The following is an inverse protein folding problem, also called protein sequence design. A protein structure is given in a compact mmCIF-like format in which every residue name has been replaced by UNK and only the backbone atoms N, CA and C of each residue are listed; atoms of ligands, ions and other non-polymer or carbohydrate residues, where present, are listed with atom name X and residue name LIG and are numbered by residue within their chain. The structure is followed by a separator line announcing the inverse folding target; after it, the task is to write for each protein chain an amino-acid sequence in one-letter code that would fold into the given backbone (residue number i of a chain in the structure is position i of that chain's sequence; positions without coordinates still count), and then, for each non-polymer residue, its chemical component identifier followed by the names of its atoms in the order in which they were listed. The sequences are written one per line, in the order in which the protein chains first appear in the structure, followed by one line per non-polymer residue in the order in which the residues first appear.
data_IF_534633493432
#
_entry.id   IF_534633493432
#
_cell.length_a   1.000
_cell.length_b   1.000
_cell.length_c   1.000
_cell.angle_alpha   90.00
_cell.angle_beta   90.00
_cell.angle_gamma   90.00
#
_symmetry.space_group_name_H-M   'P 1'
#
loop_
_entity.id
_entity.type
_entity.pdbx_description
1 polymer ?
#
# COMPACT_ATOMS: atom_id res chain seq x y z
N UNK A 1 9.29 -9.64 18.88
CA UNK A 1 8.90 -9.70 17.21
C UNK A 1 10.03 -9.28 16.89
N UNK A 2 10.89 -9.91 15.70
CA UNK A 2 12.59 -9.00 15.22
C UNK A 2 12.15 -7.95 14.45
N UNK A 3 13.07 -7.62 14.17
CA UNK A 3 12.97 -6.47 13.14
C UNK A 3 12.31 -7.06 11.63
N UNK A 4 13.39 -8.09 11.03
CA UNK A 4 13.31 -8.89 10.09
C UNK A 4 11.78 -9.59 9.83
N UNK A 5 11.27 -9.88 11.04
CA UNK A 5 10.13 -10.92 11.08
C UNK A 5 9.23 -9.40 10.52
N UNK A 6 9.36 -8.44 11.40
CA UNK A 6 8.30 -7.45 10.72
C UNK A 6 8.68 -6.34 9.46
N UNK A 7 9.43 -6.75 8.98
CA UNK A 7 9.88 -5.76 7.79
C UNK A 7 8.93 -6.84 6.53
N UNK A 8 9.49 -8.10 6.82
CA UNK A 8 8.88 -9.57 6.02
C UNK A 8 7.19 -9.53 6.02
N UNK A 9 6.68 -9.36 7.40
CA UNK A 9 5.14 -9.01 7.82
C UNK A 9 4.66 -7.59 6.43
N UNK A 10 5.45 -6.99 7.29
CA UNK A 10 5.18 -5.78 6.52
C UNK A 10 5.06 -5.45 4.71
N UNK A 11 6.18 -6.21 4.29
CA UNK A 11 6.49 -5.94 2.88
C UNK A 11 5.50 -7.38 2.26
N UNK A 12 5.10 -8.18 2.70
CA UNK A 12 4.44 -9.75 2.59
C UNK A 12 2.80 -8.81 1.96
N UNK A 13 2.23 -8.28 3.37
CA UNK A 13 1.13 -8.08 3.30
C UNK A 13 0.90 -6.70 2.40
N UNK A 14 1.59 -5.82 2.70
CA UNK A 14 1.37 -4.49 1.33
C UNK A 14 1.65 -5.47 -0.42
N UNK A 15 2.67 -5.87 -0.24
CA UNK A 15 2.70 -6.86 -1.56
C UNK A 15 1.30 -7.80 -2.33
N UNK A 16 1.15 -8.45 -1.45
CA UNK A 16 -0.17 -8.98 -1.00
C UNK A 16 -1.61 -8.46 -1.63
N UNK A 17 -2.11 -7.08 -0.79
CA UNK A 17 -2.56 -6.13 -0.74
C UNK A 17 -2.46 -5.61 -2.50
N UNK A 18 -1.55 -5.21 -3.01
CA UNK A 18 -1.33 -4.56 -4.36
C UNK A 18 -1.43 -5.32 -5.68
N UNK A 19 -1.19 -6.74 -5.45
CA UNK A 19 -1.77 -8.03 -5.81
C UNK A 19 -3.22 -8.08 -6.37
N UNK A 20 -3.68 -8.08 -5.37
CA UNK A 20 -5.09 -7.94 -4.81
C UNK A 20 -5.84 -6.64 -5.52
N UNK A 21 -5.47 -5.59 -5.44
CA UNK A 21 -5.92 -4.60 -6.02
C UNK A 21 -5.85 -4.31 -7.56
N UNK A 22 -4.65 -5.04 -8.03
CA UNK A 22 -4.09 -5.57 -9.62
C UNK A 22 -5.77 -6.31 -10.15
N UNK A 23 -5.67 -7.83 -9.21
CA UNK A 23 -6.86 -8.94 -9.34
C UNK A 23 -8.10 -7.99 -9.57
N UNK A 24 -8.95 -6.97 -8.51
CA UNK A 24 -10.11 -6.24 -8.61
C UNK A 24 -10.09 -5.85 -9.93
N UNK A 25 -9.03 -4.90 -10.37
CA UNK A 25 -9.13 -4.32 -11.58
C UNK A 25 -9.47 -5.03 -12.69
N UNK A 26 -8.71 -5.90 -12.81
CA UNK A 26 -9.26 -7.24 -13.89
C UNK A 26 -10.77 -7.86 -14.17
N UNK A 27 -11.09 -8.01 -12.45
CA UNK A 27 -12.75 -8.50 -12.15
C UNK A 27 -13.54 -7.09 -12.31
N UNK A 28 -12.93 -6.26 -12.11
CA UNK A 28 -14.43 -5.57 -12.52
C UNK A 28 -14.27 -4.98 -13.89
N UNK A 29 -13.55 -5.14 -14.61
CA UNK A 29 -13.46 -4.78 -16.36
C UNK A 29 -13.68 -6.20 -16.78
N UNK A 30 -14.16 -7.29 -16.41
CA UNK A 30 -14.84 -8.46 -17.24
C UNK A 30 -16.18 -8.75 -15.80
N UNK A 31 -16.70 -7.79 -15.43
CA UNK A 31 -18.07 -8.05 -15.05
C UNK A 31 -18.06 -8.79 -13.59
N UNK A 32 -16.88 -9.47 -13.31
CA UNK A 32 -17.24 -9.76 -12.14
C UNK A 32 -17.23 -9.16 -10.71
N UNK A 33 -18.22 -8.34 -10.80
CA UNK A 33 -18.21 -7.55 -9.30
C UNK A 33 -18.65 -8.20 -8.04
N UNK A 34 -19.36 -9.28 -7.83
CA UNK A 34 -18.90 -9.93 -6.31
C UNK A 34 -17.49 -10.36 -5.80
N UNK A 35 -16.62 -10.93 -7.03
CA UNK A 35 -15.73 -11.42 -7.07
C UNK A 35 -14.01 -9.66 -6.51
N UNK A 36 -14.81 -8.57 -7.47
CA UNK A 36 -13.99 -7.99 -7.13
C UNK A 36 -14.04 -7.23 -5.71
N UNK A 37 -15.36 -7.06 -5.07
CA UNK A 37 -15.57 -6.78 -4.06
C UNK A 37 -15.02 -7.49 -2.73
N UNK A 38 -15.03 -8.46 -3.45
CA UNK A 38 -14.16 -9.49 -2.06
C UNK A 38 -12.59 -9.10 -2.51
N UNK A 39 -11.90 -9.07 -3.77
CA UNK A 39 -10.62 -8.65 -3.26
C UNK A 39 -10.36 -7.44 -2.94
N UNK A 40 -11.14 -5.82 -3.13
CA UNK A 40 -11.17 -4.92 -2.31
C UNK A 40 -10.99 -4.77 -1.29
N UNK A 41 -11.93 -5.84 -0.46
CA UNK A 41 -12.15 -5.79 0.96
C UNK A 41 -10.78 -6.88 1.68
N UNK A 42 -10.40 -7.81 0.94
CA UNK A 42 -9.06 -8.59 1.25
C UNK A 42 -8.08 -7.46 0.81
N UNK A 43 -7.72 -6.81 -0.32
CA UNK A 43 -6.66 -5.88 -0.12
C UNK A 43 -6.56 -4.88 0.61
N UNK A 44 -7.98 -4.22 1.09
CA UNK A 44 -7.76 -3.56 2.58
C UNK A 44 -7.66 -3.95 3.68
N UNK A 45 -8.01 -5.28 3.86
CA UNK A 45 -7.62 -5.64 5.35
C UNK A 45 -6.13 -6.31 5.44
N UNK A 46 -5.43 -6.50 3.96
CA UNK A 46 -4.04 -6.58 4.31
C UNK A 46 -3.05 -5.73 4.37
N UNK A 47 -4.10 -4.38 4.07
CA UNK A 47 -3.37 -3.10 3.84
C UNK A 47 -2.64 -2.74 5.36
N UNK A 48 -4.35 -2.91 5.41
CA UNK A 48 -4.19 -2.16 7.53
C UNK A 48 -3.13 -3.55 8.07
N UNK A 49 -3.36 -4.94 8.37
CA UNK A 49 -2.28 -5.58 8.66
C UNK A 49 -0.47 -4.79 8.61
N UNK A 50 -0.71 -4.73 7.26
CA UNK A 50 0.70 -3.82 6.78
C UNK A 50 1.02 -2.67 7.70
N UNK A 51 -0.17 -1.86 8.19
CA UNK A 51 0.32 -1.09 9.05
C UNK A 51 0.40 -0.73 10.13
N UNK A 52 -0.05 -1.99 11.16
CA UNK A 52 -0.21 -2.82 12.30
C UNK A 52 1.78 -3.12 12.44
N UNK A 53 1.61 -3.84 11.43
CA UNK A 53 3.51 -4.42 11.65
C UNK A 53 4.19 -3.48 10.99
N UNK A 54 3.79 -2.07 10.19
CA UNK A 54 5.13 -0.70 10.30
C UNK A 54 4.86 -0.15 11.26
N UNK A 55 3.84 0.32 11.81
CA UNK A 55 3.99 1.19 13.41
C UNK A 55 4.40 0.35 14.26
N UNK A 56 3.92 -0.96 14.54
CA UNK A 56 5.09 -1.81 16.01
C UNK A 56 6.16 -1.84 15.78
N UNK A 57 7.03 -1.80 14.57
CA UNK A 57 8.22 -1.36 13.94
C UNK A 57 8.73 -0.23 13.74
N UNK A 58 8.18 0.98 13.94
CA UNK A 58 8.67 2.17 13.70
C UNK A 58 8.91 2.25 15.59
N UNK A 59 7.75 1.88 16.47
CA UNK A 59 7.68 2.24 18.21
C UNK A 59 9.13 1.54 18.37
N UNK A 60 8.92 0.20 17.95
CA UNK A 60 9.90 -0.34 18.45
C UNK A 60 11.31 -0.42 18.17
N UNK A 61 11.79 -0.04 17.03
CA UNK A 61 13.09 0.23 16.34
C UNK A 61 13.53 1.35 15.77
N UNK A 62 14.48 2.07 15.89
CA UNK A 62 15.30 3.26 15.37
C UNK A 62 15.11 3.27 14.08
N UNK A 63 14.98 4.28 13.11
CA UNK A 63 15.29 4.14 11.79
C UNK A 63 16.60 4.09 11.42
N UNK A 64 16.58 3.27 10.69
CA UNK A 64 17.48 3.10 10.05
C UNK A 64 18.18 4.10 8.78
N UNK A 65 19.70 4.91 8.92
CA UNK A 65 19.66 5.41 7.70
C UNK A 65 19.79 4.92 6.37
N UNK A 66 19.80 5.75 5.64
CA UNK A 66 20.18 5.27 4.45
C UNK A 66 21.50 5.96 3.66
N UNK A 67 22.73 5.11 3.83
CA UNK A 67 24.26 5.27 3.67
C UNK A 67 24.27 5.19 1.83
N UNK A 68 23.91 4.77 0.88
CA UNK A 68 24.09 4.61 -0.11
C UNK A 68 24.29 5.61 -1.09
N UNK A 69 24.78 5.72 -2.45
CA UNK A 69 25.12 7.03 -2.92
C UNK A 69 24.05 7.20 -3.86
N UNK A 70 22.79 6.87 -3.74
CA UNK A 70 21.45 7.33 -4.30
C UNK A 70 20.49 8.12 -3.40
N UNK A 71 20.90 8.83 -2.71
CA UNK A 71 20.61 9.80 -1.83
C UNK A 71 19.46 10.39 -1.77
N UNK A 72 19.93 11.22 -3.18
CA UNK A 72 18.48 12.19 -3.73
C UNK A 72 17.14 11.08 -4.09
N UNK A 73 17.64 10.14 -4.89
CA UNK A 73 16.39 9.20 -5.62
C UNK A 73 15.60 9.11 -4.12
N UNK A 74 16.32 8.24 -3.34
CA UNK A 74 15.76 7.61 -1.84
C UNK A 74 14.91 8.85 -1.31
N UNK A 75 15.61 9.44 -0.91
CA UNK A 75 14.40 10.74 -0.31
C UNK A 75 13.37 11.20 -1.22
N UNK A 76 13.46 11.19 -2.64
CA UNK A 76 12.07 11.66 -3.68
C UNK A 76 11.17 10.42 -3.39
N UNK A 77 11.82 9.62 -3.41
CA UNK A 77 10.77 8.14 -3.19
C UNK A 77 10.40 7.83 -1.89
N UNK A 78 11.01 8.39 -1.16
CA UNK A 78 10.36 8.11 0.59
C UNK A 78 9.54 9.01 1.09
N UNK A 79 9.98 10.72 0.46
CA UNK A 79 9.03 11.48 0.85
C UNK A 79 7.48 11.94 -0.14
N UNK A 80 7.60 10.88 -1.63
CA UNK A 80 6.55 10.77 -2.31
C UNK A 80 5.53 9.77 -1.99
N UNK A 81 6.25 8.53 -1.30
CA UNK A 81 5.83 7.74 -0.92
C UNK A 81 5.15 8.43 0.34
N UNK A 82 5.52 8.96 1.44
CA UNK A 82 4.97 8.79 2.55
C UNK A 82 3.98 10.08 2.50
N UNK A 83 3.88 10.90 1.72
CA UNK A 83 2.54 12.43 1.59
C UNK A 83 1.56 11.11 1.12
N UNK A 84 1.59 10.53 -0.35
CA UNK A 84 0.75 9.80 -1.12
C UNK A 84 0.01 8.32 -0.32
N UNK A 85 0.98 8.13 0.57
CA UNK A 85 -0.09 6.97 1.69
C UNK A 85 -0.67 7.17 2.89
N UNK A 86 -0.30 8.65 3.32
CA UNK A 86 -1.05 9.50 3.75
C UNK A 86 -2.96 9.99 3.65
N UNK A 87 -2.30 10.32 2.06
CA UNK A 87 -3.83 10.29 1.24
C UNK A 87 -4.39 9.42 0.91
N UNK A 88 -4.12 7.90 0.80
CA UNK A 88 -4.53 7.11 0.13
C UNK A 88 -5.14 6.15 1.14
N UNK A 89 -4.96 6.86 2.32
CA UNK A 89 -5.82 6.02 3.64
C UNK A 89 -7.37 6.78 3.55
N UNK A 90 -7.38 7.85 3.32
CA UNK A 90 -8.80 8.75 3.47
C UNK A 90 -9.20 8.05 2.47
N UNK A 91 -8.92 8.04 1.17
CA UNK A 91 -9.11 7.85 -0.78
C UNK A 91 -9.68 6.21 -0.09
N UNK A 92 -9.33 5.52 0.50
CA UNK A 92 -9.20 3.87 0.19
C UNK A 92 -10.60 3.69 1.13
N UNK A 93 -10.62 4.19 2.64
CA UNK A 93 -11.72 4.51 3.14
C UNK A 93 -13.05 4.81 2.83
N UNK A 94 -13.24 6.37 1.77
CA UNK A 94 -14.04 6.63 1.15
C UNK A 94 -14.18 5.73 0.25
N UNK A 95 -13.51 5.02 -1.21
CA UNK A 95 -13.93 4.34 -1.88
C UNK A 95 -15.19 3.06 -1.35
N UNK A 96 -14.05 2.51 -0.54
CA UNK A 96 -14.64 1.35 -0.13
C UNK A 96 -16.18 1.46 0.28
N UNK A 97 -16.02 2.36 1.75
CA UNK A 97 -17.72 2.96 2.06
C UNK A 97 -18.55 3.27 0.87
N UNK A 98 -17.92 4.05 0.05
CA UNK A 98 -19.00 4.43 -1.32
C UNK A 98 -19.19 2.71 -2.22
N UNK A 99 -18.53 1.95 -2.17
CA UNK A 99 -18.91 0.65 -2.71
C UNK A 99 -19.92 0.14 -1.47
N UNK A 100 -19.45 -0.26 -0.63
CA UNK A 100 -20.21 -0.91 0.02
C UNK A 100 -21.52 -0.11 0.23
N UNK A 101 -22.01 0.97 0.00
CA UNK A 101 -23.33 1.49 0.07
C UNK A 101 -24.20 1.84 -1.22
N UNK A 102 -23.38 1.21 -2.04
CA UNK A 102 -23.89 0.93 -3.63
C UNK A 102 -23.96 2.44 -4.40
N UNK A 103 -23.18 3.18 -4.19
CA UNK A 103 -22.98 4.93 -4.43
C UNK A 103 -22.35 4.72 -5.77
N UNK A 104 -22.18 3.81 -6.34
CA UNK A 104 -21.48 2.95 -7.68
C UNK A 104 -20.93 4.28 -8.79
N UNK A 105 -22.22 5.29 -8.70
CA UNK A 105 -21.89 6.61 -9.45
C UNK A 105 -20.54 6.95 -9.03
N UNK A 106 -20.41 7.85 -7.24
CA UNK A 106 -19.55 8.14 -6.90
C UNK A 106 -18.51 7.17 -7.13
N UNK A 107 -18.29 6.04 -6.79
CA UNK A 107 -16.86 4.57 -6.57
C UNK A 107 -16.63 5.10 -7.91
N UNK A 108 -17.30 5.07 -9.35
CA UNK A 108 -16.55 5.16 -10.40
C UNK A 108 -15.71 6.01 -10.55
N UNK A 109 -15.61 7.56 -10.14
CA UNK A 109 -14.90 8.26 -10.24
C UNK A 109 -13.91 8.24 -9.08
N UNK A 110 -13.82 7.77 -8.12
CA UNK A 110 -12.78 8.17 -7.01
C UNK A 110 -12.09 6.64 -7.49
N UNK A 111 -12.36 5.48 -7.37
CA UNK A 111 -11.43 4.11 -7.29
C UNK A 111 -10.69 3.92 -7.84
N UNK A 112 -10.67 4.53 -9.38
CA UNK A 112 -9.48 5.03 -10.51
C UNK A 112 -8.30 5.57 -9.85
N UNK A 113 -8.50 6.73 -9.14
CA UNK A 113 -7.29 7.18 -8.50
C UNK A 113 -6.72 6.55 -7.64
N UNK A 114 -7.80 6.23 -6.62
CA UNK A 114 -7.35 5.36 -5.15
C UNK A 114 -6.54 4.22 -5.64
N UNK A 115 -7.38 3.36 -7.04
CA UNK A 115 -6.59 2.19 -7.29
C UNK A 115 -4.80 2.80 -7.66
N UNK A 116 -4.90 4.03 -8.33
CA UNK A 116 -3.18 4.29 -8.95
C UNK A 116 -2.87 4.93 -7.91
N UNK A 117 -3.12 5.21 -6.81
CA UNK A 117 -2.10 5.89 -5.90
C UNK A 117 -1.60 4.69 -5.05
N UNK A 118 -3.03 3.72 -5.20
CA UNK A 118 -2.33 2.44 -3.74
C UNK A 118 -1.53 1.85 -4.54
N UNK A 119 -1.56 1.11 -5.85
CA UNK A 119 -0.69 0.61 -6.74
C UNK A 119 1.07 1.69 -5.96
N UNK A 120 1.24 2.76 -6.63
CA UNK A 120 2.22 3.27 -6.62
C UNK A 120 2.47 3.42 -5.47
N UNK A 121 1.74 3.36 -4.10
CA UNK A 121 2.29 3.23 -2.76
C UNK A 121 2.85 1.84 -1.97
N UNK A 122 2.57 0.96 -3.11
CA UNK A 122 2.77 -0.38 -2.94
C UNK A 122 4.26 -0.66 -3.29
N UNK A 123 4.54 -0.39 -4.56
CA UNK A 123 5.58 -0.30 -5.56
C UNK A 123 6.99 0.77 -4.94
N UNK A 124 6.20 1.43 -4.44
CA UNK A 124 7.63 2.40 -3.66
C UNK A 124 8.00 2.04 -2.29
N UNK A 125 6.65 1.27 -1.84
CA UNK A 125 7.24 0.86 -0.23
C UNK A 125 8.42 -0.36 -0.31
N UNK A 126 8.29 -1.16 -1.68
CA UNK A 126 8.83 -2.24 -1.79
C UNK A 126 10.82 -1.70 -2.20
N UNK A 127 10.73 -0.49 -3.07
CA UNK A 127 11.34 0.10 -3.43
C UNK A 127 12.49 1.06 -2.18
N UNK A 128 11.81 1.70 -1.08
CA UNK A 128 12.04 2.18 -0.09
C UNK A 128 12.84 0.99 1.10
N UNK A 129 12.56 -0.32 0.89
CA UNK A 129 13.17 -1.58 1.03
C UNK A 129 14.24 -1.96 0.98
N UNK A 130 14.04 -2.07 -1.14
CA UNK A 130 15.48 -2.40 -1.34
C UNK A 130 16.77 -1.21 -1.15
N UNK A 131 16.19 -0.13 -1.16
CA UNK A 131 17.22 0.88 -0.78
C UNK A 131 17.78 1.01 0.46
N UNK A 132 17.10 0.88 1.56
CA UNK A 132 17.92 0.15 2.81
C UNK A 132 18.72 -0.88 2.73
N UNK A 133 18.01 -2.04 2.36
CA UNK A 133 18.98 -3.17 2.11
C UNK A 133 20.35 -2.83 1.56
N UNK A 134 20.17 -2.58 -0.20
CA UNK A 134 21.67 -2.25 -0.87
C UNK A 134 22.19 -1.05 -0.23
N UNK A 135 21.73 0.30 0.40
CA UNK A 135 22.63 1.08 0.90
C UNK A 135 23.27 1.10 2.16
N UNK A 136 23.71 -0.26 2.67
CA UNK A 136 24.70 -0.35 3.75
C UNK A 136 23.92 -0.33 4.96
N UNK A 137 22.34 -0.68 5.20
CA UNK A 137 21.57 -0.76 6.40
C UNK A 137 21.49 -1.74 6.85
#
# INVERSE_FOLDING_TARGET
MSYELLTLLSLTTIGASGLLILTGLVLVKTGRKELHKKAMLSASFLALLFLVFYLMKYFMYPPKPYEGPYKGLYLFVLVSHSILAAINLPLAVVTVYLGLRDRLSKHRKIAPITAFVWIYVAITGWMIFAFLKLGGG
#
